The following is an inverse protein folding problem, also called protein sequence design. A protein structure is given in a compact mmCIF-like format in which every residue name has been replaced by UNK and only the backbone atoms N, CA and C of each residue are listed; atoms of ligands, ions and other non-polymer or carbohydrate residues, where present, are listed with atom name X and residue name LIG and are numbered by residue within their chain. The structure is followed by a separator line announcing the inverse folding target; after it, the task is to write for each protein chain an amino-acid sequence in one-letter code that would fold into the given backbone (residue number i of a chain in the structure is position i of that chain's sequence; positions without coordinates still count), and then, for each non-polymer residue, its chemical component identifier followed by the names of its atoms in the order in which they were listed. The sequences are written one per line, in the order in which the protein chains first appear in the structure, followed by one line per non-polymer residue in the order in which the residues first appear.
data_IF_793465805436
#
_entry.id   IF_793465805436
#
_cell.length_a   1.000
_cell.length_b   1.000
_cell.length_c   1.000
_cell.angle_alpha   90.00
_cell.angle_beta   90.00
_cell.angle_gamma   90.00
#
_symmetry.space_group_name_H-M   'P 1'
#
loop_
_entity.id
_entity.type
_entity.pdbx_description
1 polymer ?
#
# COMPACT_ATOMS: atom_id res chain seq x y z
N UNK A 1 -10.83 30.61 -14.71
CA UNK A 1 -10.45 29.67 -14.18
C UNK A 1 -9.32 28.59 -14.75
N UNK A 2 -8.10 28.84 -14.94
CA UNK A 2 -7.63 27.70 -15.53
C UNK A 2 -7.63 26.08 -14.36
N UNK A 3 -8.02 25.54 -15.06
CA UNK A 3 -7.75 24.41 -14.84
C UNK A 3 -6.63 23.32 -15.24
N UNK A 4 -5.21 23.36 -14.57
CA UNK A 4 -4.39 22.86 -15.28
C UNK A 4 -4.34 21.37 -14.94
N UNK A 5 -4.58 20.36 -15.50
CA UNK A 5 -5.60 19.18 -15.64
C UNK A 5 -4.37 18.13 -15.84
N UNK A 6 -2.92 18.33 -16.10
CA UNK A 6 -1.95 17.87 -17.25
C UNK A 6 -0.59 18.06 -16.50
N UNK A 7 -0.17 17.49 -14.86
CA UNK A 7 0.60 17.10 -14.50
C UNK A 7 0.33 15.09 -14.18
N UNK A 8 -0.57 15.09 -14.86
CA UNK A 8 -0.66 13.62 -15.11
C UNK A 8 0.86 12.78 -16.05
N UNK A 9 1.90 12.66 -15.98
CA UNK A 9 2.93 12.12 -16.41
C UNK A 9 4.16 12.07 -16.32
N UNK A 10 4.65 13.02 -15.30
CA UNK A 10 5.93 12.61 -15.12
C UNK A 10 6.42 11.48 -13.85
N UNK A 11 6.91 9.89 -14.15
CA UNK A 11 7.26 9.35 -13.65
C UNK A 11 7.38 10.00 -12.09
N UNK A 12 7.55 9.61 -11.01
CA UNK A 12 7.61 9.81 -9.63
C UNK A 12 7.73 8.57 -8.48
N UNK A 13 8.77 8.34 -7.69
CA UNK A 13 8.64 7.28 -6.37
C UNK A 13 7.39 7.67 -5.53
N UNK A 14 7.07 8.85 -5.60
CA UNK A 14 5.93 9.08 -4.66
C UNK A 14 4.61 9.47 -5.73
N UNK A 15 3.88 8.84 -5.10
CA UNK A 15 2.03 9.16 -5.95
C UNK A 15 1.22 9.25 -4.57
N UNK A 16 0.74 10.28 -5.60
CA UNK A 16 -0.50 11.01 -4.83
C UNK A 16 -1.85 10.09 -4.76
N UNK A 17 -2.85 10.01 -3.64
CA UNK A 17 -3.62 9.69 -3.76
C UNK A 17 -5.10 10.37 -3.24
N UNK A 18 -5.58 10.57 -3.93
CA UNK A 18 -7.07 11.49 -3.29
C UNK A 18 -8.25 10.94 -2.86
N UNK A 19 -9.32 11.54 -2.69
CA UNK A 19 -10.63 11.23 -2.21
C UNK A 19 -10.80 10.45 -1.46
N UNK A 20 -9.53 10.35 -0.02
CA UNK A 20 -9.59 9.24 0.84
C UNK A 20 -10.29 9.42 1.69
N UNK A 21 -11.35 8.67 2.52
CA UNK A 21 -11.59 9.04 3.74
C UNK A 21 -11.13 9.21 4.91
N UNK A 22 -11.77 9.90 5.39
CA UNK A 22 -11.72 10.78 6.87
C UNK A 22 -10.71 9.83 7.78
N UNK A 23 -11.56 8.95 7.89
CA UNK A 23 -11.04 7.39 8.94
C UNK A 23 -10.24 6.46 8.39
N UNK A 24 -9.53 6.97 7.51
CA UNK A 24 -8.59 6.25 6.83
C UNK A 24 -7.29 5.78 7.45
N UNK A 25 -6.54 4.91 7.68
CA UNK A 25 -5.20 4.93 8.39
C UNK A 25 -4.26 4.78 7.52
N UNK A 26 -2.75 5.23 8.13
CA UNK A 26 -1.73 5.15 7.15
C UNK A 26 -1.55 3.84 6.48
N UNK A 27 -1.79 2.96 7.73
CA UNK A 27 -1.54 1.54 7.59
C UNK A 27 -2.38 0.97 6.12
N UNK A 28 -3.68 1.46 5.96
CA UNK A 28 -4.57 1.09 4.71
C UNK A 28 -3.74 1.39 3.64
N UNK A 29 -3.55 2.95 3.66
CA UNK A 29 -2.67 3.57 2.87
C UNK A 29 -1.16 2.76 1.91
N UNK A 30 -0.32 2.33 3.26
CA UNK A 30 0.78 1.44 3.10
C UNK A 30 0.41 0.23 2.21
N UNK A 31 -0.79 -0.48 2.91
CA UNK A 31 -1.44 -2.01 2.25
C UNK A 31 -1.77 -1.88 1.01
N UNK A 32 -1.83 -0.40 0.48
CA UNK A 32 -2.05 -0.78 -1.01
C UNK A 32 -1.18 -0.19 -1.96
N UNK A 33 -0.13 -0.37 -1.32
CA UNK A 33 0.84 -0.23 -1.92
C UNK A 33 1.83 -1.40 -2.09
N UNK A 34 1.98 -2.54 -1.17
CA UNK A 34 2.77 -3.40 -0.76
C UNK A 34 2.61 -4.40 -2.02
N UNK A 35 1.70 -4.46 -2.59
CA UNK A 35 1.44 -5.38 -3.68
C UNK A 35 2.35 -4.82 -4.85
N UNK A 36 2.88 -4.03 -4.95
CA UNK A 36 3.59 -3.46 -6.33
C UNK A 36 5.31 -2.95 -5.83
N UNK A 37 5.83 -2.82 -4.84
CA UNK A 37 6.59 -3.13 -4.11
C UNK A 37 6.71 -2.42 -2.57
N UNK A 38 7.94 -2.39 -2.31
CA UNK A 38 8.41 -1.74 -0.86
C UNK A 38 8.12 -0.44 -0.91
N UNK A 39 7.16 -0.06 0.52
CA UNK A 39 6.95 1.18 0.73
C UNK A 39 7.67 2.07 1.62
N UNK A 40 8.49 3.40 1.42
CA UNK A 40 9.45 3.68 2.04
C UNK A 40 8.79 4.77 3.15
N UNK A 41 7.86 5.77 2.37
CA UNK A 41 7.14 6.49 3.68
C UNK A 41 5.89 6.96 3.14
N UNK A 42 4.99 7.38 3.88
CA UNK A 42 3.78 7.59 3.63
C UNK A 42 3.20 9.00 4.75
N UNK A 43 2.51 9.58 3.64
CA UNK A 43 1.61 11.06 4.19
C UNK A 43 0.35 11.27 4.40
N UNK A 44 -0.20 11.04 5.33
CA UNK A 44 -1.88 11.24 5.46
C UNK A 44 -2.55 12.62 5.48
N UNK A 45 -2.87 14.07 5.17
CA UNK A 45 -3.58 14.60 5.14
C UNK A 45 -5.43 14.54 5.09
N UNK A 46 -5.36 14.36 6.50
CA UNK A 46 -6.81 13.93 6.88
C UNK A 46 -7.97 15.43 6.52
N UNK A 47 -7.47 15.96 6.75
CA UNK A 47 -8.64 17.72 6.79
C UNK A 47 -8.25 17.95 5.49
N UNK A 48 -7.67 17.26 4.17
CA UNK A 48 -7.65 17.75 2.71
C UNK A 48 -8.01 16.43 1.97
N UNK A 49 -8.32 15.14 2.60
CA UNK A 49 -8.85 13.92 1.99
C UNK A 49 -7.82 13.77 1.04
N UNK A 50 -6.47 13.82 1.56
CA UNK A 50 -5.23 13.58 0.28
C UNK A 50 -3.86 12.76 1.24
N UNK A 51 -3.76 11.42 0.46
CA UNK A 51 -2.42 10.70 0.74
C UNK A 51 -1.67 11.10 -0.04
N UNK A 52 -0.25 10.62 0.54
CA UNK A 52 1.28 9.96 -0.62
C UNK A 52 1.71 9.66 -0.14
N UNK A 53 2.15 8.47 -0.71
CA UNK A 53 2.55 7.35 -0.74
C UNK A 53 4.31 7.16 -1.52
N UNK A 54 5.45 6.81 -0.78
CA UNK A 54 6.45 6.84 -1.83
C UNK A 54 6.61 5.43 -1.61
N UNK A 55 7.43 4.95 -3.13
CA UNK A 55 7.76 3.42 -3.10
C UNK A 55 9.13 3.38 -3.09
N UNK A 56 10.14 2.62 -2.78
CA UNK A 56 11.35 2.42 -3.13
C UNK A 56 11.81 2.76 -4.44
N UNK A 57 10.93 2.55 -5.19
CA UNK A 57 11.55 2.48 -6.77
C UNK A 57 10.48 3.13 -7.76
N UNK A 58 11.15 3.48 -8.49
CA UNK A 58 10.29 4.41 -9.47
C UNK A 58 9.06 3.21 -10.65
N UNK A 59 10.00 2.11 -10.63
CA UNK A 59 9.31 1.48 -11.04
C UNK A 59 7.84 0.92 -11.01
N UNK A 60 8.02 0.47 -9.20
CA UNK A 60 7.13 0.21 -8.37
C UNK A 60 5.91 1.07 -8.80
N UNK A 61 5.98 2.34 -8.30
CA UNK A 61 5.10 3.23 -8.08
C UNK A 61 4.99 3.77 -9.50
N UNK A 62 5.25 3.50 -10.71
CA UNK A 62 4.69 3.73 -12.20
C UNK A 62 3.70 2.59 -12.43
N UNK A 63 4.22 0.75 -12.05
CA UNK A 63 3.28 0.15 -12.08
C UNK A 63 1.93 0.17 -11.16
N UNK A 64 1.89 0.46 -9.83
CA UNK A 64 0.53 1.19 -9.16
C UNK A 64 -0.06 2.37 -9.83
N UNK A 65 0.54 3.11 -10.48
CA UNK A 65 -0.58 4.23 -11.34
C UNK A 65 -0.95 3.95 -12.12
N UNK A 66 -0.16 2.92 -13.08
CA UNK A 66 -0.70 1.87 -14.32
C UNK A 66 -1.96 1.23 -13.88
N UNK A 67 -1.76 0.02 -13.13
CA UNK A 67 -2.63 -0.34 -12.71
C UNK A 67 -3.95 0.38 -11.90
N UNK A 68 -3.94 1.56 -11.70
CA UNK A 68 -5.08 2.28 -11.00
C UNK A 68 -5.32 2.76 -11.56
N UNK A 69 -5.05 2.73 -13.19
CA UNK A 69 -5.54 3.61 -14.64
C UNK A 69 -6.53 2.46 -15.10
N UNK A 70 -6.52 1.40 -14.87
CA UNK A 70 -7.39 0.82 -15.20
C UNK A 70 -8.55 0.04 -14.59
N UNK A 71 -7.99 0.24 -13.48
CA UNK A 71 -8.86 -0.86 -12.54
C UNK A 71 -8.88 0.50 -11.02
N UNK A 72 -10.24 1.29 -10.86
CA UNK A 72 -10.85 2.14 -9.39
C UNK A 72 -10.87 1.40 -8.25
N UNK A 73 -9.37 2.05 -7.51
CA UNK A 73 -9.09 1.76 -5.80
C UNK A 73 -10.11 2.16 -5.28
N UNK A 74 -10.47 1.33 -4.34
CA UNK A 74 -11.60 1.64 -3.39
C UNK A 74 -10.64 1.78 -1.87
N UNK A 75 -11.16 2.33 -1.31
CA UNK A 75 -10.73 2.30 0.44
C UNK A 75 -12.11 2.23 1.30
N UNK A 76 -12.30 1.60 2.06
CA UNK A 76 -13.67 1.50 2.74
C UNK A 76 -14.90 1.58 2.07
N UNK A 77 -14.94 1.42 0.65
CA UNK A 77 -16.36 1.47 -0.34
C UNK A 77 -16.36 2.27 -0.84
N UNK A 78 -15.04 4.00 -0.80
CA UNK A 78 -14.95 4.86 -1.28
C UNK A 78 -14.08 4.76 -1.96
N UNK A 79 -14.13 5.43 -3.56
CA UNK A 79 -13.33 5.66 -4.60
C UNK A 79 -12.68 6.31 -4.60
N UNK A 80 -11.21 6.33 -4.70
CA UNK A 80 -10.43 7.08 -4.76
C UNK A 80 -8.88 7.27 -6.00
N UNK A 81 -8.37 8.32 -5.86
CA UNK A 81 -7.45 8.32 -7.56
C UNK A 81 -6.26 8.47 -7.19
N UNK A 82 -5.70 7.41 -7.95
CA UNK A 82 -4.20 7.21 -7.57
C UNK A 82 -3.55 7.60 -9.14
N UNK A 83 -2.55 8.65 -8.66
CA UNK A 83 -1.35 9.24 -9.87
C UNK A 83 -0.22 9.80 -9.21
N UNK A 84 0.50 10.24 -10.07
CA UNK A 84 2.33 10.66 -9.89
C UNK A 84 1.88 11.80 -8.95
N UNK A 85 2.75 12.31 -7.82
CA UNK A 85 3.24 13.18 -7.41
C UNK A 85 4.01 14.24 -8.29
N UNK A 86 3.55 15.93 -7.99
CA UNK A 86 4.85 16.49 -8.40
C UNK A 86 5.83 16.70 -7.65
N UNK A 87 6.28 15.93 -6.24
CA UNK A 87 7.24 15.62 -5.69
C UNK A 87 7.92 14.57 -6.10
N UNK A 88 9.08 14.63 -6.05
CA UNK A 88 9.89 13.13 -6.51
C UNK A 88 10.38 12.46 -5.01
N UNK A 89 10.48 13.01 -4.27
CA UNK A 89 10.60 12.30 -2.69
C UNK A 89 9.49 13.37 -1.56
N UNK A 90 9.35 12.34 -0.74
CA UNK A 90 8.25 13.07 0.34
C UNK A 90 9.13 13.44 1.40
N UNK A 91 8.83 14.66 1.51
CA UNK A 91 10.03 15.66 3.04
C UNK A 91 8.57 15.26 3.95
N UNK A 92 9.24 14.19 4.57
CA UNK A 92 8.48 14.57 6.23
C UNK A 92 9.11 15.34 7.02
N UNK A 93 8.81 16.07 7.04
CA UNK A 93 10.18 16.97 8.11
C UNK A 93 10.16 16.08 9.61
N UNK A 94 10.98 17.01 10.46
CA UNK A 94 11.48 15.48 11.59
C UNK A 94 10.07 15.95 12.21
N UNK A 95 9.64 16.76 12.50
CA UNK A 95 8.49 16.97 13.38
C UNK A 95 7.14 16.11 12.63
N UNK A 96 6.91 15.31 11.00
CA UNK A 96 6.18 14.26 11.00
C UNK A 96 7.10 12.85 10.91
N UNK A 97 8.29 12.82 10.61
CA UNK A 97 8.89 11.14 10.08
C UNK A 97 8.68 10.68 11.96
N UNK A 98 8.61 11.66 12.54
CA UNK A 98 8.47 10.75 14.02
C UNK A 98 6.68 11.07 14.67
N UNK A 99 5.98 11.46 14.34
CA UNK A 99 4.78 11.74 14.74
C UNK A 99 3.20 10.63 14.01
N UNK A 100 3.80 9.97 13.43
CA UNK A 100 3.03 8.86 14.09
C UNK A 100 3.35 7.75 14.18
N UNK A 101 3.91 6.98 15.77
CA UNK A 101 4.51 5.47 15.36
C UNK A 101 3.39 4.68 15.15
N UNK A 102 2.29 4.61 14.95
CA UNK A 102 1.08 3.75 14.06
C UNK A 102 2.16 3.80 12.57
N UNK A 103 2.35 4.67 12.02
CA UNK A 103 2.42 4.82 10.81
C UNK A 103 4.22 4.35 10.18
N UNK A 104 5.43 4.34 11.10
CA UNK A 104 6.45 3.61 11.94
C UNK A 104 6.14 2.29 11.34
N UNK A 105 5.57 1.29 12.70
CA UNK A 105 5.26 0.04 12.87
C UNK A 105 4.53 -0.36 11.65
N UNK A 106 3.79 0.10 11.18
CA UNK A 106 3.16 0.01 9.52
C UNK A 106 3.98 -0.22 8.72
N UNK A 107 5.03 0.75 8.62
CA UNK A 107 5.94 0.68 7.13
C UNK A 107 7.28 -0.80 7.89
N UNK A 108 7.22 -0.85 8.85
CA UNK A 108 8.49 -1.71 9.54
C UNK A 108 7.54 -3.01 9.16
N UNK A 109 6.46 -3.44 9.34
CA UNK A 109 5.39 -4.54 9.11
C UNK A 109 5.48 -4.70 7.31
N UNK A 110 5.05 -3.90 6.72
CA UNK A 110 5.00 -3.73 5.51
C UNK A 110 6.61 -3.92 4.57
N UNK A 111 7.35 -3.44 5.26
CA UNK A 111 8.85 -4.19 4.73
C UNK A 111 8.74 -5.65 5.56
N UNK A 112 8.88 -6.42 5.95
CA UNK A 112 8.50 -7.79 6.37
C UNK A 112 8.13 -8.64 4.96
N UNK A 113 6.37 -7.63 4.69
CA UNK A 113 5.46 -8.10 3.53
C UNK A 113 5.99 -8.09 2.12
N UNK A 114 7.42 -6.80 2.06
CA UNK A 114 7.50 -6.43 0.98
C UNK A 114 8.79 -7.78 -0.21
N UNK A 115 9.41 -8.63 0.75
CA UNK A 115 10.20 -9.03 0.09
C UNK A 115 9.57 -10.07 -0.80
N UNK A 116 9.29 -9.49 -2.16
CA UNK A 116 8.98 -10.19 -3.20
C UNK A 116 10.27 -10.59 -3.41
N UNK A 117 10.79 -12.13 -3.62
CA UNK A 117 11.18 -13.05 -4.18
C UNK A 117 11.11 -14.58 -3.31
N UNK A 118 10.52 -14.47 -1.71
CA UNK A 118 10.44 -15.92 -1.53
C UNK A 118 8.81 -16.72 -0.86
N UNK A 119 7.98 -16.85 -1.54
CA UNK A 119 7.18 -17.52 -0.68
C UNK A 119 7.81 -18.77 -0.16
N UNK A 120 9.01 -18.60 0.79
CA UNK A 120 9.22 -19.73 1.77
C UNK A 120 8.69 -18.92 2.79
N UNK A 121 7.40 -19.51 3.33
CA UNK A 121 7.66 -19.50 4.71
C UNK A 121 9.09 -19.49 5.69
N UNK A 122 9.25 -18.25 5.94
CA UNK A 122 10.86 -17.54 6.67
C UNK A 122 10.78 -18.79 7.76
N UNK A 123 12.00 -19.30 7.70
CA UNK A 123 12.23 -20.59 8.44
C UNK A 123 11.14 -20.21 9.67
N UNK A 124 10.37 -21.67 10.05
CA UNK A 124 9.85 -21.67 11.63
C UNK A 124 7.93 -20.71 11.12
N UNK A 125 7.65 -20.83 9.81
CA UNK A 125 6.14 -20.63 9.73
C UNK A 125 5.34 -21.33 9.99
N UNK A 126 4.64 -21.36 11.14
CA UNK A 126 3.64 -22.56 11.17
C UNK A 126 2.11 -22.53 11.26
N UNK A 127 1.54 -23.00 10.00
CA UNK A 127 0.26 -22.49 9.31
C UNK A 127 -0.62 -23.81 10.39
N UNK A 128 -1.47 -22.87 11.78
CA UNK A 128 -2.49 -23.82 12.42
C UNK A 128 -4.17 -23.10 11.65
N UNK A 129 -4.10 -24.59 11.14
CA UNK A 129 -5.20 -25.31 10.71
C UNK A 129 -6.43 -25.78 11.84
N UNK A 130 -7.51 -25.20 11.51
CA UNK A 130 -8.23 -26.04 12.60
C UNK A 130 -9.45 -25.74 11.89
N UNK A 131 -10.03 -27.33 11.66
CA UNK A 131 -11.18 -28.17 10.64
C UNK A 131 -12.39 -28.78 11.92
N UNK A 132 -13.45 -28.03 12.02
CA UNK A 132 -14.55 -28.24 12.92
C UNK A 132 -15.96 -28.57 11.79
N UNK A 133 -16.04 -29.98 12.52
CA UNK A 133 -17.30 -30.53 11.81
C UNK A 133 -16.85 -31.36 10.73
N UNK A 134 -15.81 -31.86 10.59
CA UNK A 134 -15.64 -32.78 9.22
C UNK A 134 -16.61 -33.84 8.87
N UNK A 135 -16.95 -34.06 7.68
CA UNK A 135 -18.16 -34.66 7.21
C UNK A 135 -17.69 -35.26 6.20
N UNK A 136 -16.65 -35.19 6.05
CA UNK A 136 -15.58 -36.29 5.22
C UNK A 136 -14.61 -36.39 5.69
N UNK A 137 -13.63 -37.36 5.73
CA UNK A 137 -11.92 -36.80 6.06
C UNK A 137 -10.94 -36.13 4.55
N UNK A 138 -9.99 -36.07 5.73
CA UNK A 138 -9.11 -34.59 4.64
C UNK A 138 -7.85 -35.57 4.83
N UNK A 139 -7.16 -35.86 3.94
CA UNK A 139 -5.78 -36.13 4.15
C UNK A 139 -4.85 -35.33 3.69
N UNK A 140 -4.01 -34.82 4.39
CA UNK A 140 -2.87 -34.25 3.89
C UNK A 140 -2.66 -33.43 2.16
N UNK A 141 -3.17 -34.40 1.61
CA UNK A 141 -2.58 -34.54 0.07
C UNK A 141 -3.73 -33.57 -0.69
N UNK A 142 -4.98 -33.70 0.16
CA UNK A 142 -5.92 -33.10 -0.55
C UNK A 142 -5.57 -31.78 0.08
N UNK A 143 -5.38 -31.02 1.02
CA UNK A 143 -4.34 -29.63 1.56
C UNK A 143 -3.80 -29.27 0.76
N UNK A 144 -2.75 -29.84 0.13
CA UNK A 144 -1.80 -29.38 -0.33
C UNK A 144 -1.64 -28.97 -2.17
N UNK A 145 -2.95 -29.39 -3.05
CA UNK A 145 -3.10 -28.86 -4.60
C UNK A 145 -2.90 -27.42 -4.28
#
# INVERSE_FOLDING_TARGET
VKLDKNQTGKPSKVIHIRNIPNEVTEAEIIHLGIPFGRVTNVLVLKGKNQAFLEMADEVAASTMVTYFTSCMAQLRGRAVYVQFSNHKELKTGQTHSNANASAQAALQAASALSGQNETQGGPNTVLRVIIEHMVYPVTLEVLCQ
#
